data_IF_421745815816
#
_entry.id   IF_421745815816
#
_cell.length_a   1.000
_cell.length_b   1.000
_cell.length_c   1.000
_cell.angle_alpha   90.00
_cell.angle_beta   90.00
_cell.angle_gamma   90.00
#
_symmetry.space_group_name_H-M   'P 1'
#
loop_
_entity.id
_entity.type
_entity.pdbx_description
1 polymer ?
#
# COMPACT_ATOMS: atom_id res chain seq x y z
N UNK A 1 -6.36 3.29 19.25
CA UNK A 1 -7.47 2.89 17.96
C UNK A 1 -7.39 1.71 17.95
N UNK A 2 -8.38 1.28 17.83
CA UNK A 2 -9.22 -0.03 17.66
C UNK A 2 -8.75 -0.11 15.76
N UNK A 3 -8.50 -1.24 15.16
CA UNK A 3 -8.32 -1.41 13.74
C UNK A 3 -9.64 -2.11 13.54
N UNK A 4 -10.19 -1.93 12.73
CA UNK A 4 -11.70 -2.41 11.51
C UNK A 4 -11.22 -3.16 10.85
N UNK A 5 -11.42 -4.43 11.40
CA UNK A 5 -11.13 -5.55 9.92
C UNK A 5 -12.38 -5.64 9.08
N UNK A 6 -11.91 -5.83 7.58
CA UNK A 6 -13.05 -5.86 7.13
C UNK A 6 -12.21 -6.95 5.41
N UNK A 7 -13.18 -7.38 5.03
CA UNK A 7 -12.39 -8.49 3.37
C UNK A 7 -12.74 -7.55 2.36
N UNK A 8 -11.80 -7.15 1.43
CA UNK A 8 -11.53 -6.31 0.48
C UNK A 8 -11.71 -7.29 -1.08
N UNK A 9 -12.24 -7.34 -1.74
CA UNK A 9 -12.18 -8.12 -3.04
C UNK A 9 -10.89 -7.38 -3.63
N UNK A 10 -10.10 -8.18 -3.99
CA UNK A 10 -8.79 -7.95 -5.20
C UNK A 10 -8.61 -8.74 -6.36
N UNK A 11 -8.29 -7.94 -7.44
CA UNK A 11 -8.06 -9.18 -8.61
C UNK A 11 -6.76 -10.05 -8.03
N UNK A 12 -6.78 -11.23 -9.07
CA UNK A 12 -6.00 -11.98 -8.54
C UNK A 12 -4.23 -11.72 -8.31
N UNK A 13 -4.27 -10.68 -9.23
CA UNK A 13 -2.91 -10.14 -10.02
C UNK A 13 -2.27 -8.89 -8.45
N UNK A 14 -3.32 -7.92 -8.24
CA UNK A 14 -3.10 -7.46 -6.94
C UNK A 14 -3.08 -7.95 -5.59
N UNK A 15 -3.76 -9.20 -5.41
CA UNK A 15 -3.53 -10.04 -4.37
C UNK A 15 -2.13 -11.25 -4.39
N UNK A 16 -1.99 -11.28 -5.19
CA UNK A 16 -0.49 -12.10 -5.94
C UNK A 16 0.84 -10.34 -5.33
N UNK A 17 0.78 -9.47 -6.04
CA UNK A 17 1.82 -8.68 -6.22
C UNK A 17 1.71 -8.38 -4.18
N UNK A 18 0.71 -7.87 -3.90
CA UNK A 18 1.06 -7.51 -2.22
C UNK A 18 1.46 -8.34 -1.95
N UNK A 19 1.31 -9.75 -2.21
CA UNK A 19 2.24 -10.70 -1.33
C UNK A 19 4.10 -10.82 -1.13
N UNK A 20 4.01 -10.59 -2.87
CA UNK A 20 5.33 -10.49 -2.79
C UNK A 20 5.70 -9.54 -2.35
N UNK A 21 5.20 -8.49 -1.99
CA UNK A 21 5.65 -6.88 -1.58
C UNK A 21 5.64 -7.21 -0.15
N UNK A 22 4.80 -7.85 0.47
CA UNK A 22 4.74 -8.16 2.20
C UNK A 22 6.32 -8.91 2.14
N UNK A 23 5.97 -10.36 1.34
CA UNK A 23 7.57 -11.24 1.64
C UNK A 23 8.12 -10.66 1.60
N UNK A 24 8.97 -9.66 0.16
CA UNK A 24 10.46 -8.84 -0.14
C UNK A 24 10.79 -7.61 1.20
N UNK A 25 9.40 -7.20 1.76
CA UNK A 25 9.73 -5.84 2.99
C UNK A 25 9.40 -6.85 4.51
N UNK A 26 9.48 -8.14 4.39
CA UNK A 26 9.13 -8.53 5.54
C UNK A 26 8.12 -8.38 6.28
N UNK A 27 6.68 -8.00 5.67
CA UNK A 27 5.75 -7.66 6.28
C UNK A 27 5.20 -8.98 6.66
N UNK A 28 4.45 -8.52 8.16
CA UNK A 28 3.67 -9.67 8.88
C UNK A 28 2.61 -10.39 8.12
N UNK A 29 1.50 -9.85 6.91
CA UNK A 29 0.36 -9.93 5.99
C UNK A 29 0.61 -9.19 5.28
N UNK A 30 -0.54 -9.25 4.31
CA UNK A 30 -1.41 -9.04 2.98
C UNK A 30 -1.58 -7.68 3.38
N UNK A 31 -2.44 -7.43 4.63
CA UNK A 31 -3.23 -6.33 4.89
C UNK A 31 -2.44 -5.32 6.04
N UNK A 32 -1.33 -5.30 5.78
CA UNK A 32 0.02 -4.54 6.45
C UNK A 32 0.72 -3.87 4.96
N UNK A 33 0.75 -4.55 3.69
CA UNK A 33 1.16 -4.44 2.78
C UNK A 33 -0.13 -3.12 1.55
N UNK A 34 -1.49 -3.48 2.25
CA UNK A 34 -2.44 -2.67 1.89
C UNK A 34 -2.54 -1.52 3.07
N UNK A 35 -2.07 -1.23 3.89
CA UNK A 35 -1.44 -0.32 4.99
C UNK A 35 -0.83 0.40 4.16
N UNK A 36 0.30 0.03 4.01
CA UNK A 36 1.32 0.68 3.60
C UNK A 36 1.00 1.55 2.05
N UNK A 37 0.29 1.16 1.21
CA UNK A 37 -0.04 1.68 -0.13
C UNK A 37 -1.04 2.76 0.03
N UNK A 38 -2.30 2.31 1.92
CA UNK A 38 -3.00 3.10 1.91
C UNK A 38 -2.64 4.72 2.86
N UNK A 39 -1.40 4.43 3.54
CA UNK A 39 -0.41 5.60 3.84
C UNK A 39 0.34 6.17 2.71
N UNK A 40 0.78 5.67 1.96
CA UNK A 40 1.61 5.93 0.99
C UNK A 40 1.30 7.09 0.21
N UNK A 41 -0.36 6.68 -0.32
CA UNK A 41 -1.55 6.99 -1.02
C UNK A 41 -1.67 8.67 -0.33
N UNK A 42 -2.33 8.10 0.96
CA UNK A 42 -2.28 9.48 1.78
C UNK A 42 -1.70 10.52 1.81
N UNK A 43 -0.07 10.12 1.83
CA UNK A 43 0.75 11.19 2.32
C UNK A 43 1.71 11.80 1.43
N UNK A 44 1.50 11.07 -0.07
CA UNK A 44 2.24 12.06 -1.17
C UNK A 44 1.26 12.91 -1.43
N UNK A 45 0.04 13.10 -1.25
CA UNK A 45 -0.78 13.98 -1.89
C UNK A 45 -1.38 14.15 -3.52
N UNK A 46 -1.00 12.35 -3.82
CA UNK A 46 -1.27 11.94 -5.00
C UNK A 46 -2.51 12.41 -5.22
N UNK A 47 -2.97 13.11 -5.41
CA UNK A 47 -4.69 13.34 -6.38
C UNK A 47 -5.25 12.51 -5.64
N UNK A 48 -6.20 11.95 -4.70
CA UNK A 48 -7.32 10.99 -4.41
C UNK A 48 -7.29 10.24 -5.85
N UNK A 49 -6.66 8.96 -5.50
CA UNK A 49 -6.74 8.28 -6.89
C UNK A 49 -8.02 7.83 -7.81
N UNK A 50 -8.02 8.67 -9.05
CA UNK A 50 -8.89 9.28 -9.40
C UNK A 50 -10.51 8.17 -9.41
N UNK A 51 -11.07 8.15 -8.63
CA UNK A 51 -12.32 7.08 -7.98
C UNK A 51 -12.13 6.43 -9.08
N UNK A 52 -11.29 5.22 -9.43
CA UNK A 52 -11.17 4.24 -10.51
C UNK A 52 -12.37 3.05 -9.79
N UNK A 53 -13.63 3.77 -10.94
CA UNK A 53 -15.14 2.89 -10.86
C UNK A 53 -14.52 1.54 -11.11
N UNK A 54 -13.72 0.55 -10.71
CA UNK A 54 -13.17 -0.34 -11.22
C UNK A 54 -14.46 -1.46 -10.70
N UNK A 55 -15.38 -1.81 -12.06
CA UNK A 55 -15.79 -2.95 -11.83
C UNK A 55 -14.71 -4.12 -10.45
N UNK A 56 -15.51 -4.58 -9.91
CA UNK A 56 -15.56 -5.79 -9.43
C UNK A 56 -15.29 -6.65 -9.96
N UNK A 57 -13.91 -7.58 -9.93
CA UNK A 57 -13.10 -8.69 -10.94
C UNK A 57 -13.73 -9.52 -11.15
N UNK A 58 -14.16 -9.72 -12.48
CA UNK A 58 -14.77 -11.33 -12.44
C UNK A 58 -14.71 -12.29 -11.20
N UNK A 59 -13.60 -12.48 -11.38
CA UNK A 59 -12.08 -13.48 -10.29
C UNK A 59 -11.82 -12.55 -9.33
N UNK A 60 -12.29 -12.59 -8.02
CA UNK A 60 -11.76 -11.95 -7.23
C UNK A 60 -11.18 -13.05 -5.79
N UNK A 61 -10.39 -12.45 -5.22
CA UNK A 61 -10.07 -12.68 -3.67
C UNK A 61 -9.88 -12.09 -2.67
N UNK A 62 -10.82 -12.48 -1.54
CA UNK A 62 -10.94 -11.65 -0.34
C UNK A 62 -9.50 -11.61 0.14
N UNK A 63 -9.60 -10.40 0.42
CA UNK A 63 -8.16 -10.45 1.88
C UNK A 63 -8.80 -9.51 2.78
N UNK A 64 -8.51 -9.81 4.16
CA UNK A 64 -8.63 -9.44 5.35
C UNK A 64 -7.51 -8.26 5.23
N UNK A 65 -8.51 -6.96 5.53
CA UNK A 65 -7.40 -5.61 5.54
C UNK A 65 -8.01 -5.23 6.93
N UNK A 66 -6.61 -4.76 8.09
CA UNK A 66 -7.06 -4.14 9.25
C UNK A 66 -6.80 -2.48 9.02
N UNK A 67 -7.96 -1.67 8.61
CA UNK A 67 -7.32 -0.44 8.96
C UNK A 67 -7.44 0.22 10.00
N UNK A 68 -6.59 0.81 10.48
CA UNK A 68 -6.88 1.95 11.34
C UNK A 68 -7.88 3.06 11.30
N UNK A 69 -8.66 3.50 12.03
CA UNK A 69 -9.74 4.42 11.87
C UNK A 69 -9.51 5.69 11.15
N UNK A 70 -8.51 6.38 11.35
CA UNK A 70 -7.88 7.34 9.83
C UNK A 70 -7.42 6.72 9.04
N UNK A 71 -7.02 6.12 8.87
CA UNK A 71 -7.02 5.24 7.60
C UNK A 71 -8.40 5.18 6.45
N UNK A 72 -9.03 4.50 7.20
CA UNK A 72 -10.08 3.99 6.55
C UNK A 72 -11.34 5.47 6.63
N UNK A 73 -11.40 6.31 7.47
CA UNK A 73 -11.92 7.75 7.25
C UNK A 73 -11.51 8.51 5.77
N UNK A 74 -9.82 8.55 5.33
CA UNK A 74 -9.39 8.76 4.67
C UNK A 74 -9.62 7.80 3.26
N UNK A 75 -9.70 6.61 3.39
CA UNK A 75 -10.25 5.82 2.30
C UNK A 75 -11.80 6.40 1.90
N UNK A 76 -12.40 6.18 2.49
CA UNK A 76 -14.20 6.79 2.21
C UNK A 76 -14.05 8.54 1.37
N UNK A 77 -12.89 9.16 1.95
CA UNK A 77 -13.18 10.23 0.94
C UNK A 77 -12.33 9.96 -0.29
N UNK A 78 -12.08 8.78 -0.74
CA UNK A 78 -11.71 8.72 -2.24
C UNK A 78 -12.34 8.71 -3.13
N UNK A 79 -13.72 8.52 -2.61
CA UNK A 79 -15.00 7.92 -3.59
C UNK A 79 -15.33 6.65 -3.66
N UNK A 80 -17.03 5.85 -3.89
CA UNK A 80 -16.85 4.79 -4.30
C UNK A 80 -17.41 3.76 -2.70
N UNK A 81 -17.44 2.36 -3.19
CA UNK A 81 -17.53 1.78 -1.95
C UNK A 81 -15.77 1.32 -1.69
N UNK A 82 -15.76 0.48 -0.51
CA UNK A 82 -14.48 0.67 0.11
C UNK A 82 -13.71 -0.15 -0.60
N UNK A 83 -14.44 -1.31 -1.53
CA UNK A 83 -13.32 -2.32 -1.94
C UNK A 83 -12.88 -1.36 -3.25
N UNK A 84 -13.25 -0.80 -4.00
CA UNK A 84 -13.02 0.34 -5.26
C UNK A 84 -12.15 1.57 -4.87
N UNK A 85 -12.00 1.99 -3.65
CA UNK A 85 -11.04 2.70 -3.13
C UNK A 85 -9.87 1.85 -2.87
N UNK A 86 -10.02 1.54 -2.55
CA UNK A 86 -8.59 0.05 -1.57
C UNK A 86 -8.48 -0.51 -2.50
N UNK A 87 -8.72 -0.29 -4.09
CA UNK A 87 -8.11 -1.35 -4.93
C UNK A 87 -7.12 0.11 -5.74
N UNK A 88 -7.96 0.77 -5.72
CA UNK A 88 -7.52 2.26 -6.72
C UNK A 88 -6.64 2.74 -5.96
N UNK A 89 -6.33 2.87 -4.73
CA UNK A 89 -5.06 2.78 -3.72
C UNK A 89 -4.07 1.69 -4.20
N UNK A 90 -4.32 0.50 -4.33
CA UNK A 90 -3.22 -0.57 -4.41
C UNK A 90 -2.70 -0.47 -6.45
N UNK A 91 -3.69 0.03 -7.13
CA UNK A 91 -2.89 0.43 -8.53
C UNK A 91 -1.89 1.64 -8.61
N UNK A 92 -2.48 2.66 -8.00
CA UNK A 92 -1.78 3.64 -7.93
C UNK A 92 -0.21 3.14 -6.58
N UNK A 93 -0.40 2.40 -6.12
CA UNK A 93 1.07 1.75 -5.84
C UNK A 93 1.72 0.87 -6.41
N UNK A 94 0.90 -0.16 -7.46
CA UNK A 94 1.64 -0.58 -7.99
C UNK A 94 2.46 0.25 -9.46
N UNK A 95 1.74 1.40 -9.60
CA UNK A 95 2.59 2.12 -10.77
C UNK A 95 4.01 3.11 -10.32
N UNK A 96 3.92 3.17 -8.61
CA UNK A 96 4.80 3.70 -8.01
C UNK A 96 6.29 2.85 -7.53
N UNK A 97 7.42 3.29 -7.36
CA UNK A 97 8.31 2.68 -7.05
C UNK A 97 8.04 1.98 -5.34
N UNK A 98 8.28 0.47 -5.05
CA UNK A 98 8.19 -0.51 -4.51
C UNK A 98 9.09 0.04 -3.33
N UNK A 99 10.06 0.76 -3.49
CA UNK A 99 10.58 1.61 -2.11
C UNK A 99 10.64 2.86 -1.71
N UNK A 100 9.35 3.50 -2.30
CA UNK A 100 8.60 4.41 -1.97
C UNK A 100 7.34 4.25 -1.10
N UNK A 101 6.95 3.15 -1.31
CA UNK A 101 5.40 2.19 -0.66
C UNK A 101 5.96 1.57 0.41
N UNK A 102 6.97 0.86 0.27
CA UNK A 102 6.99 -0.02 1.11
C UNK A 102 8.49 -0.12 2.39
N UNK A 103 9.52 0.72 1.28
CA UNK A 103 10.57 1.17 2.26
C UNK A 103 10.72 1.80 3.07
N UNK A 104 9.41 2.51 3.31
CA UNK A 104 9.65 3.80 3.99
C UNK A 104 8.48 3.19 5.20
N UNK A 105 8.94 2.29 5.99
CA UNK A 105 8.47 1.85 7.08
C UNK A 105 8.11 2.89 8.50
N UNK A 106 7.19 3.34 8.71
CA UNK A 106 6.69 4.32 9.65
C UNK A 106 5.53 4.13 9.47
N UNK A 107 5.07 2.50 10.19
CA UNK A 107 3.42 2.13 10.75
C UNK A 107 2.83 3.13 11.88
N UNK A 108 3.79 4.17 12.12
CA UNK A 108 3.47 4.95 13.06
C UNK A 108 2.87 6.13 12.68
N UNK A 109 2.95 6.56 11.63
CA UNK A 109 2.04 7.69 10.81
C UNK A 109 0.28 7.78 11.19
N UNK A 110 -0.01 8.66 11.83
CA UNK A 110 -1.47 8.95 11.77
C UNK A 110 -1.84 9.56 10.79
N UNK A 111 -2.11 8.98 10.01
CA UNK A 111 -2.81 8.88 8.83
C UNK A 111 -4.54 9.83 9.18
N UNK A 112 -4.51 10.89 9.13
CA UNK A 112 -5.76 11.55 9.64
C UNK A 112 -6.85 12.11 8.47
N UNK A 113 -7.94 11.63 8.88
CA UNK A 113 -9.24 12.14 7.98
C UNK A 113 -9.34 13.22 6.53
N UNK A 114 -8.15 14.35 7.23
CA UNK A 114 -8.02 15.77 6.33
C UNK A 114 -6.28 15.25 5.72
N UNK A 115 -6.05 13.72 5.86
CA UNK A 115 -4.88 13.65 5.03
C UNK A 115 -3.44 14.13 5.96
N UNK A 116 -2.23 13.98 6.16
CA UNK A 116 -1.64 13.99 6.96
C UNK A 116 -1.60 15.83 7.66
N UNK A 117 -1.10 16.35 8.73
CA UNK A 117 -0.33 17.14 8.70
C UNK A 117 0.61 17.77 7.85
N UNK A 118 1.09 18.88 7.52
CA UNK A 118 2.16 19.40 6.80
C UNK A 118 3.21 18.91 7.17
N UNK A 119 3.88 18.05 7.06
CA UNK A 119 5.15 17.36 7.60
C UNK A 119 6.12 17.58 6.65
N UNK A 120 6.94 18.74 6.75
CA UNK A 120 7.91 19.06 5.48
C UNK A 120 9.14 17.73 6.05
N UNK A 121 9.35 16.87 5.90
CA UNK A 121 10.27 15.71 6.64
C UNK A 121 9.87 14.50 6.26
N UNK A 122 10.13 14.22 4.77
CA UNK A 122 10.31 12.24 4.64
C UNK A 122 11.44 12.18 5.21
N UNK A 123 11.50 11.73 6.60
CA UNK A 123 11.81 10.75 7.29
C UNK A 123 12.56 9.46 6.71
N UNK A 124 13.95 9.54 6.07
CA UNK A 124 13.65 8.18 5.53
C UNK A 124 13.42 6.83 5.70
N UNK A 125 14.14 5.76 4.99
CA UNK A 125 13.55 4.60 5.05
C UNK A 125 13.96 4.01 6.45
N UNK A 126 13.32 2.81 6.72
CA UNK A 126 13.49 2.45 7.97
C UNK A 126 14.93 1.14 7.40
N UNK A 127 15.21 0.57 8.59
CA UNK A 127 15.91 -0.53 8.75
C UNK A 127 15.41 -1.35 7.57
N UNK A 128 13.99 -2.20 7.93
CA UNK A 128 13.74 -3.53 6.98
C UNK A 128 13.45 -2.63 5.52
N UNK A 129 13.29 -1.56 5.87
CA UNK A 129 13.12 -1.08 3.60
C UNK A 129 14.17 -1.12 3.46
N UNK A 130 15.72 -0.13 4.38
CA UNK A 130 17.01 -0.28 3.17
C UNK A 130 17.03 -1.56 3.24
N UNK A 131 17.39 -2.87 4.46
CA UNK A 131 17.45 -4.11 3.94
C UNK A 131 16.65 -4.85 2.22
N UNK A 132 15.54 -4.45 2.49
CA UNK A 132 14.98 -4.96 1.24
C UNK A 132 15.05 -4.08 -0.27
N UNK A 133 15.45 -3.01 0.09
CA UNK A 133 15.90 -2.06 -1.61
C UNK A 133 17.25 -2.86 -1.76
N UNK A 134 17.86 -3.16 -0.44
CA UNK A 134 19.56 -3.62 -0.81
C UNK A 134 19.44 -5.08 -1.94
N UNK A 135 18.59 -5.17 -1.12
CA UNK A 135 18.70 -7.02 -1.69
C UNK A 135 17.76 -7.09 -2.89
N UNK A 136 16.60 -6.10 -3.23
CA UNK A 136 16.09 -5.79 -4.63
C UNK A 136 16.91 -5.22 -5.52
N UNK A 137 18.42 -4.08 -5.13
CA UNK A 137 19.31 -3.71 -6.08
C UNK A 137 19.94 -4.72 -6.34
N UNK A 138 20.44 -5.52 -5.74
CA UNK A 138 21.75 -7.09 -5.63
C UNK A 138 20.61 -7.85 -6.76
N UNK A 139 19.34 -8.11 -6.85
CA UNK A 139 18.93 -8.92 -7.53
C UNK A 139 18.94 -8.68 -9.48
N UNK A 140 19.29 -7.54 -9.53
CA UNK A 140 18.94 -7.02 -10.99
C UNK A 140 20.70 -7.30 -11.58
N UNK A 141 21.04 -8.14 -11.46
CA UNK A 141 22.75 -7.61 -11.33
C UNK A 141 23.58 -9.34 -11.75
N UNK A 142 22.93 -10.36 -12.68
CA UNK A 142 23.44 -11.05 -13.41
C UNK A 142 22.81 -11.79 -14.86
N UNK A 143 23.33 -11.12 -15.66
CA UNK A 143 23.19 -11.85 -17.01
C UNK A 143 24.36 -12.86 -17.35
N UNK A 144 23.54 -14.35 -17.37
CA UNK A 144 24.66 -14.86 -17.83
C UNK A 144 25.71 -14.72 -19.08
N UNK A 145 26.75 -14.63 -18.88
CA UNK A 145 27.83 -14.37 -20.18
C UNK A 145 27.36 -15.58 -21.19
N UNK A 146 27.06 -15.88 -22.38
CA UNK A 146 26.92 -16.94 -23.15
C UNK A 146 26.85 -16.33 -24.81
#
# INVERSE_FOLDING_TARGET
ADKESFAVRLAPAEARWLREQAAAYGLPDVGKAVRCCVNFAAQRGSARPPALSLAAPEEAEEVAVALAGGQEAWVKTCGGDLDSAVRGVIVACMEADAQEVFGVVRCKTNTSEAGPPPSDRWQGLCEAGAAASTELSAGTGEAPDS
#
